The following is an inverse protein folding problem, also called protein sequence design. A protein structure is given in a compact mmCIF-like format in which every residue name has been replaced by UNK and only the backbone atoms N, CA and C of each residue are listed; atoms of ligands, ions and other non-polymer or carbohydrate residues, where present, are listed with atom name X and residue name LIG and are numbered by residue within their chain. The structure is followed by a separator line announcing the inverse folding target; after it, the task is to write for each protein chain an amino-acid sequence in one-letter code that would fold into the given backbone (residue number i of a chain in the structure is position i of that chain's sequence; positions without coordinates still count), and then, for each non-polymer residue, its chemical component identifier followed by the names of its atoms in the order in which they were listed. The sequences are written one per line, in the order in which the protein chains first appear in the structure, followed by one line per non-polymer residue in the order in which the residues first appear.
data_IF_346567782531
#
_entry.id   IF_346567782531
#
_cell.length_a   1.000
_cell.length_b   1.000
_cell.length_c   1.000
_cell.angle_alpha   90.00
_cell.angle_beta   90.00
_cell.angle_gamma   90.00
#
_symmetry.space_group_name_H-M   'P 1'
#
loop_
_entity.id
_entity.type
_entity.pdbx_description
1 polymer ?
#
# COMPACT_ATOMS: atom_id res chain seq x y z
N UNK A 1 22.81 -46.15 38.25
CA UNK A 1 22.79 -46.72 36.80
C UNK A 1 22.34 -45.26 36.73
N UNK A 2 23.40 -44.32 36.06
CA UNK A 2 23.43 -42.72 35.42
C UNK A 2 22.88 -42.36 34.43
N UNK A 3 21.34 -42.13 33.96
CA UNK A 3 20.90 -42.06 32.81
C UNK A 3 21.63 -40.84 32.25
N UNK A 4 22.47 -40.91 31.31
CA UNK A 4 22.63 -39.98 30.93
C UNK A 4 21.68 -38.43 29.85
N UNK A 5 20.98 -37.91 30.57
CA UNK A 5 20.66 -36.45 29.85
C UNK A 5 20.99 -36.33 28.60
N UNK A 6 20.40 -37.34 27.29
CA UNK A 6 20.94 -36.58 25.98
C UNK A 6 19.90 -35.22 25.81
N UNK A 7 20.66 -34.35 25.87
CA UNK A 7 20.70 -32.87 25.48
C UNK A 7 21.05 -32.76 23.90
N UNK A 8 19.40 -33.02 23.68
CA UNK A 8 18.68 -32.58 22.40
C UNK A 8 19.24 -31.30 22.28
N UNK A 9 19.94 -31.17 20.92
CA UNK A 9 20.47 -29.45 20.95
C UNK A 9 18.97 -28.91 20.21
N UNK A 10 17.87 -28.23 20.48
CA UNK A 10 16.88 -27.21 19.86
C UNK A 10 17.81 -26.64 19.43
N UNK A 11 18.29 -26.41 18.16
CA UNK A 11 18.16 -25.44 17.31
C UNK A 11 17.05 -24.65 17.53
N UNK A 12 16.69 -23.67 18.62
CA UNK A 12 15.44 -23.19 18.01
C UNK A 12 15.95 -22.21 17.60
N UNK A 13 15.51 -22.12 15.86
CA UNK A 13 14.70 -20.98 15.28
C UNK A 13 14.72 -19.41 15.30
N UNK A 14 15.95 -18.81 15.16
CA UNK A 14 16.33 -17.77 15.10
C UNK A 14 15.99 -17.02 13.63
N UNK A 15 15.44 -18.30 12.73
CA UNK A 15 15.08 -17.71 11.64
C UNK A 15 13.59 -17.73 11.59
N UNK A 16 12.85 -18.08 12.85
CA UNK A 16 11.63 -17.99 13.28
C UNK A 16 10.59 -16.00 14.09
N UNK A 17 11.73 -15.78 14.69
CA UNK A 17 11.97 -14.60 15.39
C UNK A 17 11.79 -13.18 14.17
N UNK A 18 12.85 -13.64 13.26
CA UNK A 18 13.06 -12.38 12.53
C UNK A 18 11.66 -12.40 11.34
N UNK A 19 11.12 -13.72 11.20
CA UNK A 19 9.58 -13.44 10.24
C UNK A 19 8.22 -12.89 10.46
N UNK A 20 8.66 -12.78 12.73
CA UNK A 20 6.85 -12.29 13.06
C UNK A 20 7.52 -10.47 12.53
N UNK A 21 8.86 -10.18 12.32
CA UNK A 21 8.66 -8.84 11.74
C UNK A 21 7.51 -8.41 10.94
N UNK A 22 7.54 -8.89 9.77
CA UNK A 22 6.67 -8.76 8.44
C UNK A 22 5.03 -8.60 9.17
N UNK A 23 4.97 -10.19 9.74
CA UNK A 23 3.27 -10.07 10.49
C UNK A 23 2.98 -8.29 11.04
N UNK A 24 4.15 -8.52 12.22
CA UNK A 24 3.65 -7.09 13.11
C UNK A 24 3.76 -5.92 12.19
N UNK A 25 4.43 -5.52 10.84
CA UNK A 25 4.62 -4.52 10.56
C UNK A 25 3.28 -3.76 9.85
N UNK A 26 3.01 -2.77 9.66
CA UNK A 26 1.94 -1.92 9.42
C UNK A 26 2.19 -0.75 9.10
N UNK A 27 1.85 -0.14 8.00
CA UNK A 27 2.46 1.14 7.48
C UNK A 27 2.05 2.00 8.46
N UNK A 28 2.74 3.42 8.81
CA UNK A 28 2.61 4.12 9.67
C UNK A 28 1.21 5.52 8.79
N UNK A 29 0.78 6.14 9.59
CA UNK A 29 -0.31 6.94 9.26
C UNK A 29 0.12 8.47 10.01
N UNK A 30 -0.03 9.35 9.30
CA UNK A 30 0.04 11.10 9.89
C UNK A 30 -1.38 11.20 11.15
N UNK A 31 -0.50 10.98 12.30
CA UNK A 31 -1.44 11.02 13.39
C UNK A 31 -2.08 12.63 13.31
N UNK A 32 -3.20 12.77 14.20
CA UNK A 32 -3.84 14.14 14.17
C UNK A 32 -3.03 14.57 15.80
N UNK A 33 -3.74 16.13 15.24
CA UNK A 33 -3.23 16.62 16.74
C UNK A 33 -4.16 15.67 18.04
N UNK A 34 -5.28 15.84 18.02
CA UNK A 34 -5.98 14.78 18.71
C UNK A 34 -5.59 13.77 19.48
N UNK A 35 -4.92 12.60 18.31
CA UNK A 35 -4.48 12.02 18.31
C UNK A 35 -3.22 11.63 19.46
N UNK A 36 -2.22 12.63 19.19
CA UNK A 36 -1.13 13.24 20.23
C UNK A 36 -1.59 13.59 21.30
N UNK A 37 -2.35 14.51 21.51
CA UNK A 37 -2.55 14.32 22.83
C UNK A 37 -3.64 13.63 23.44
N UNK A 38 -4.59 12.85 23.02
CA UNK A 38 -5.03 11.57 23.45
C UNK A 38 -3.83 10.35 24.00
N UNK A 39 -2.23 10.47 23.52
CA UNK A 39 -1.49 9.70 23.94
C UNK A 39 -0.85 10.43 25.44
N UNK A 40 -0.74 12.02 24.76
CA UNK A 40 -0.53 12.87 26.50
C UNK A 40 -1.24 12.98 27.35
N UNK A 41 -2.52 12.60 27.20
CA UNK A 41 -3.51 12.24 28.47
C UNK A 41 -3.74 10.75 29.03
N UNK A 42 -3.07 10.15 28.40
CA UNK A 42 -3.12 8.31 28.38
C UNK A 42 -3.22 8.55 30.47
N UNK A 43 -3.83 8.23 31.19
CA UNK A 43 -3.95 7.65 32.40
C UNK A 43 -4.34 9.20 32.94
N UNK A 44 -5.21 10.22 32.65
CA UNK A 44 -4.94 11.25 33.21
C UNK A 44 -6.56 11.58 33.78
N UNK A 45 -7.26 10.25 33.98
CA UNK A 45 -9.05 10.28 34.35
C UNK A 45 -9.51 9.28 33.55
N UNK A 46 -10.49 8.92 33.48
CA UNK A 46 -11.66 8.15 32.90
C UNK A 46 -12.05 8.54 31.45
N UNK A 47 -12.73 7.83 30.31
CA UNK A 47 -12.72 8.01 29.02
C UNK A 47 -13.24 9.25 28.94
N UNK A 48 -14.56 9.85 29.22
CA UNK A 48 -15.22 11.23 29.06
C UNK A 48 -14.39 12.23 29.71
N UNK A 49 -14.19 12.37 30.97
CA UNK A 49 -13.36 13.03 31.47
C UNK A 49 -11.80 13.60 30.89
N UNK A 50 -11.22 12.50 30.22
CA UNK A 50 -10.02 12.79 29.11
C UNK A 50 -10.51 13.61 28.16
N UNK A 51 -11.94 13.09 27.45
CA UNK A 51 -12.26 13.89 26.24
C UNK A 51 -12.09 15.08 26.34
N UNK A 52 -12.94 15.45 27.83
CA UNK A 52 -13.25 16.94 27.74
C UNK A 52 -11.89 17.52 28.19
N UNK A 53 -10.68 17.20 28.51
CA UNK A 53 -9.52 17.73 29.04
C UNK A 53 -8.69 17.96 27.62
N UNK A 54 -8.71 17.08 26.47
CA UNK A 54 -8.01 17.53 25.08
C UNK A 54 -9.17 18.44 24.20
N UNK A 55 -10.39 18.70 24.63
CA UNK A 55 -10.95 19.27 23.86
C UNK A 55 -10.49 20.94 24.57
N UNK A 56 -10.53 20.98 25.82
CA UNK A 56 -10.18 22.49 26.37
C UNK A 56 -8.87 22.40 25.91
N UNK A 57 -8.08 21.73 25.91
CA UNK A 57 -6.05 21.29 25.40
C UNK A 57 -6.47 22.56 23.75
N UNK A 58 -7.24 21.70 22.93
CA UNK A 58 -7.14 21.56 21.49
C UNK A 58 -7.93 23.73 21.59
N UNK A 59 -9.20 23.62 22.44
CA UNK A 59 -9.70 24.79 21.96
C UNK A 59 -8.52 26.30 22.81
N UNK A 60 -7.69 25.79 23.36
CA UNK A 60 -6.65 26.67 23.99
C UNK A 60 -5.64 26.84 23.17
N UNK A 61 -5.23 26.09 22.49
CA UNK A 61 -4.41 26.12 21.03
C UNK A 61 -4.11 27.69 20.33
N UNK A 62 -3.64 28.12 20.35
CA UNK A 62 -3.48 29.64 18.80
C UNK A 62 -2.93 28.87 17.86
N UNK A 63 -3.10 29.54 16.57
CA UNK A 63 -2.34 29.17 15.24
C UNK A 63 -0.92 28.45 14.79
N UNK A 64 -0.17 29.41 15.64
CA UNK A 64 1.00 29.24 15.50
C UNK A 64 1.67 27.44 16.38
N UNK A 65 0.63 27.39 17.12
CA UNK A 65 0.74 26.20 18.21
C UNK A 65 -0.09 24.98 17.11
N UNK A 66 -1.19 24.92 16.80
CA UNK A 66 -1.61 23.91 16.33
C UNK A 66 -0.71 23.94 15.00
N UNK A 67 -0.01 25.17 14.38
CA UNK A 67 1.05 24.73 12.96
C UNK A 67 2.16 23.69 13.55
N UNK A 68 2.91 24.43 14.69
CA UNK A 68 3.94 23.55 15.30
C UNK A 68 3.33 22.31 15.47
N UNK A 69 2.69 22.01 15.73
CA UNK A 69 1.89 20.45 16.14
C UNK A 69 1.94 19.71 14.96
N UNK A 70 1.27 20.30 13.63
CA UNK A 70 1.38 19.71 12.75
C UNK A 70 2.62 19.60 11.74
N UNK A 71 3.64 20.63 11.86
CA UNK A 71 4.96 20.01 11.55
C UNK A 71 5.67 19.14 12.57
N UNK A 72 5.48 18.79 14.08
CA UNK A 72 6.25 18.01 14.54
C UNK A 72 5.27 16.57 14.12
N UNK A 73 4.14 16.40 14.07
CA UNK A 73 3.75 15.25 13.57
C UNK A 73 4.11 15.06 12.08
N UNK A 74 4.18 15.81 11.70
CA UNK A 74 4.31 15.57 9.86
C UNK A 74 6.23 14.74 10.01
N UNK A 75 7.26 15.47 11.04
CA UNK A 75 8.38 14.84 11.19
C UNK A 75 8.44 13.90 11.59
N UNK A 76 7.22 13.19 12.42
CA UNK A 76 6.99 11.96 13.39
C UNK A 76 6.81 10.94 12.13
N UNK A 77 5.66 11.50 11.37
CA UNK A 77 5.44 10.12 10.12
C UNK A 77 6.70 9.83 9.41
N UNK A 78 6.71 11.06 8.41
CA UNK A 78 8.28 10.99 8.00
C UNK A 78 9.14 9.70 8.42
N UNK A 79 9.70 10.25 9.90
CA UNK A 79 10.70 9.46 10.53
C UNK A 79 10.14 7.91 10.66
N UNK A 80 9.11 7.69 10.78
CA UNK A 80 8.45 6.33 10.81
C UNK A 80 8.29 5.91 9.50
N UNK A 81 7.64 6.73 8.55
CA UNK A 81 7.54 6.26 7.25
C UNK A 81 8.86 5.37 6.56
N UNK A 82 10.67 6.40 7.10
CA UNK A 82 11.42 6.05 6.59
C UNK A 82 11.98 4.68 7.11
N UNK A 83 11.82 4.52 8.88
CA UNK A 83 11.65 3.27 8.98
C UNK A 83 11.16 1.83 8.77
N UNK A 84 10.11 2.17 8.40
CA UNK A 84 8.77 1.38 7.73
C UNK A 84 9.80 0.58 6.41
N UNK A 85 9.94 1.96 5.26
CA UNK A 85 10.58 1.47 3.98
C UNK A 85 11.96 1.02 4.47
N UNK A 86 12.47 1.25 5.56
CA UNK A 86 13.75 0.28 5.61
C UNK A 86 13.82 -1.06 6.13
N UNK A 87 12.82 -1.52 6.82
CA UNK A 87 12.20 -2.54 7.08
C UNK A 87 12.03 -3.57 6.17
N UNK A 88 11.28 -2.78 5.40
CA UNK A 88 10.77 -3.85 3.91
C UNK A 88 11.64 -4.02 3.18
N UNK A 89 12.93 -3.18 2.92
CA UNK A 89 13.89 -3.58 2.23
C UNK A 89 14.96 -4.61 2.96
N UNK A 90 14.83 -4.99 4.12
CA UNK A 90 15.32 -6.11 4.74
C UNK A 90 14.54 -7.34 4.71
N UNK A 91 13.58 -7.14 3.77
CA UNK A 91 13.04 -8.32 3.36
C UNK A 91 13.07 -8.20 2.08
N UNK A 92 13.15 -9.83 0.95
CA UNK A 92 12.50 -10.13 -0.09
C UNK A 92 12.03 -9.64 -0.83
N UNK A 93 11.43 -9.16 -1.93
CA UNK A 93 10.28 -9.50 -2.58
C UNK A 93 9.06 -10.52 -2.47
N UNK A 94 9.74 -11.73 -2.56
CA UNK A 94 9.11 -12.96 -2.32
C UNK A 94 8.75 -13.15 -1.28
N UNK A 95 9.04 -12.74 0.25
CA UNK A 95 8.56 -12.98 1.30
C UNK A 95 7.51 -11.52 1.79
N UNK A 96 7.02 -10.52 1.13
CA UNK A 96 6.65 -9.95 1.63
C UNK A 96 5.55 -10.43 0.32
N UNK A 97 5.02 -10.87 -0.31
CA UNK A 97 4.43 -11.39 -1.49
C UNK A 97 3.51 -12.52 -1.08
N UNK A 98 4.75 -13.27 -0.07
CA UNK A 98 3.80 -14.33 0.73
C UNK A 98 3.24 -13.72 1.92
N UNK A 99 3.82 -12.95 2.73
CA UNK A 99 3.30 -12.33 3.93
C UNK A 99 1.90 -11.58 3.30
N UNK A 100 1.78 -10.78 2.17
CA UNK A 100 0.74 -10.12 1.82
C UNK A 100 -0.44 -11.37 1.22
N UNK A 101 -0.16 -12.25 0.84
CA UNK A 101 -0.66 -13.83 0.65
C UNK A 101 -1.88 -13.96 2.07
N UNK A 102 -0.63 -14.18 3.13
CA UNK A 102 -1.48 -14.72 4.21
C UNK A 102 -2.43 -13.48 4.85
N UNK A 103 -2.04 -11.98 4.69
CA UNK A 103 -2.92 -11.21 5.37
C UNK A 103 -3.95 -10.94 4.23
N UNK A 104 -3.64 -11.40 2.97
CA UNK A 104 -5.36 -11.34 2.53
C UNK A 104 -6.37 -12.05 2.61
N UNK A 105 -5.63 -14.01 2.94
CA UNK A 105 -6.76 -14.55 3.44
C UNK A 105 -7.24 -14.52 4.85
N UNK A 106 -6.05 -14.13 6.22
CA UNK A 106 -6.77 -13.47 7.62
C UNK A 106 -8.14 -12.45 7.06
N UNK A 107 -7.48 -11.35 6.30
CA UNK A 107 -8.37 -10.21 6.20
C UNK A 107 -9.58 -10.78 5.51
N UNK A 108 -9.64 -12.11 4.29
CA UNK A 108 -11.31 -12.41 4.01
C UNK A 108 -11.87 -13.21 4.64
N UNK A 109 -11.29 -13.85 6.07
CA UNK A 109 -11.83 -14.63 6.77
C UNK A 109 -12.80 -13.85 8.52
N UNK A 110 -11.56 -12.99 8.32
CA UNK A 110 -12.53 -11.71 9.64
C UNK A 110 -13.18 -10.82 9.35
N UNK A 111 -13.42 -10.68 7.42
CA UNK A 111 -14.25 -9.40 6.94
C UNK A 111 -13.14 -8.12 7.63
N UNK A 112 -11.94 -8.25 7.69
CA UNK A 112 -11.08 -7.26 8.40
C UNK A 112 -10.56 -6.45 7.17
N UNK A 113 -9.96 -5.07 6.74
CA UNK A 113 -9.00 -5.05 6.11
C UNK A 113 -7.49 -4.73 6.24
N UNK A 114 -6.92 -5.34 5.11
CA UNK A 114 -5.71 -5.33 5.21
C UNK A 114 -4.75 -4.42 4.19
N UNK A 115 -3.59 -4.34 4.81
CA UNK A 115 -2.79 -3.47 3.74
C UNK A 115 -2.11 -3.97 3.13
N UNK A 116 -1.89 -3.92 1.97
CA UNK A 116 -0.34 -4.43 0.93
C UNK A 116 0.54 -3.87 1.10
N UNK A 117 1.73 -4.35 1.35
CA UNK A 117 2.67 -4.64 1.72
C UNK A 117 3.83 -4.13 0.52
N UNK A 118 4.79 -3.60 0.17
CA UNK A 118 5.16 -3.57 -1.04
C UNK A 118 6.82 -2.94 -0.93
N UNK A 119 7.56 -4.22 -1.32
CA UNK A 119 9.06 -3.61 -1.45
C UNK A 119 9.26 -2.09 -2.02
N UNK A 120 10.03 -1.66 -1.30
CA UNK A 120 10.07 -0.36 -1.82
C UNK A 120 11.28 0.30 -3.23
N UNK A 121 11.94 -1.00 -3.57
CA UNK A 121 12.93 -0.80 -4.10
C UNK A 121 12.51 -1.53 -5.78
N UNK A 122 11.29 -2.22 -5.51
CA UNK A 122 10.84 -3.01 -6.57
C UNK A 122 9.46 -1.68 -7.09
N UNK A 123 9.61 -1.87 -8.84
CA UNK A 123 8.98 -0.78 -9.31
C UNK A 123 7.47 -1.19 -9.64
N UNK A 124 6.34 -0.35 -9.54
CA UNK A 124 5.29 -0.44 -9.65
C UNK A 124 5.27 -1.29 -11.42
N UNK A 125 4.31 -2.65 -10.93
CA UNK A 125 4.14 -3.72 -12.69
C UNK A 125 3.80 -2.50 -13.81
N UNK A 126 4.12 -2.70 -15.10
CA UNK A 126 3.86 -1.86 -16.01
C UNK A 126 2.77 -1.98 -16.29
N UNK A 127 1.40 -1.13 -17.35
CA UNK A 127 0.65 -1.04 -17.55
C UNK A 127 0.00 -2.03 -18.37
N UNK A 128 -1.09 -2.66 -18.59
CA UNK A 128 -1.30 -3.73 -19.55
C UNK A 128 -1.74 -2.89 -20.62
N UNK A 129 -2.36 -3.25 -21.98
CA UNK A 129 -3.03 -3.07 -23.07
C UNK A 129 -4.49 -2.23 -23.07
N UNK A 130 -4.88 -3.08 -22.02
CA UNK A 130 -6.41 -2.62 -22.12
C UNK A 130 -5.94 -0.93 -20.73
N UNK A 131 -5.05 -0.86 -20.42
CA UNK A 131 -4.91 0.75 -19.57
C UNK A 131 -4.09 1.21 -19.94
N UNK A 132 -3.31 0.91 -21.25
CA UNK A 132 -2.71 1.72 -22.00
C UNK A 132 -3.95 2.31 -23.39
N UNK A 133 -4.68 1.68 -23.39
CA UNK A 133 -5.83 2.05 -24.38
C UNK A 133 -6.62 2.96 -23.87
N UNK A 134 -7.13 2.57 -22.40
CA UNK A 134 -7.79 3.92 -21.74
C UNK A 134 -7.27 4.86 -21.40
N UNK A 135 -5.64 5.03 -20.88
CA UNK A 135 -5.38 6.23 -20.97
C UNK A 135 -5.57 7.34 -22.27
N UNK A 136 -5.57 6.62 -23.50
CA UNK A 136 -5.23 7.31 -24.55
C UNK A 136 -6.83 7.38 -24.63
N UNK A 137 -7.60 6.79 -24.38
CA UNK A 137 -8.88 7.16 -24.37
C UNK A 137 -9.29 8.19 -23.57
N UNK A 138 -8.86 8.48 -22.52
CA UNK A 138 -9.07 9.86 -21.72
C UNK A 138 -8.51 10.68 -21.92
N UNK A 139 -6.99 10.95 -22.85
CA UNK A 139 -6.52 11.89 -23.44
C UNK A 139 -7.01 12.52 -24.80
N UNK A 140 -7.66 11.34 -25.65
CA UNK A 140 -8.15 11.77 -26.83
C UNK A 140 -10.10 11.53 -27.06
N UNK A 141 -10.32 13.15 -27.01
CA UNK A 141 -11.99 12.99 -27.11
C UNK A 141 -12.62 12.30 -28.67
N UNK A 142 -11.55 12.42 -29.61
CA UNK A 142 -12.17 12.10 -30.85
C UNK A 142 -12.32 10.39 -31.35
N UNK A 143 -11.49 9.70 -29.90
CA UNK A 143 -11.40 8.25 -29.76
C UNK A 143 -12.81 7.96 -29.73
N UNK A 144 -13.20 8.95 -28.71
CA UNK A 144 -14.27 8.89 -27.49
C UNK A 144 -15.55 8.55 -28.30
N UNK A 145 -15.24 9.92 -29.07
CA UNK A 145 -16.67 9.81 -29.69
C UNK A 145 -16.64 8.95 -31.13
N UNK A 146 -15.63 8.43 -31.60
CA UNK A 146 -15.29 7.34 -32.97
C UNK A 146 -15.99 5.76 -32.42
N UNK A 147 -15.58 5.78 -31.06
CA UNK A 147 -15.83 4.43 -30.33
C UNK A 147 -17.56 4.73 -30.08
N UNK A 148 -18.28 5.92 -29.87
CA UNK A 148 -19.35 6.21 -29.57
C UNK A 148 -19.73 6.55 -27.88
N UNK A 149 -18.33 6.84 -27.06
CA UNK A 149 -18.54 6.91 -25.73
C UNK A 149 -18.79 7.94 -25.64
N UNK A 150 -19.75 8.04 -24.81
CA UNK A 150 -20.10 9.50 -24.10
C UNK A 150 -19.12 10.38 -23.28
N UNK A 151 -19.25 11.73 -23.83
CA UNK A 151 -18.20 12.91 -23.15
C UNK A 151 -17.94 12.46 -21.71
N UNK A 152 -19.46 13.10 -21.60
CA UNK A 152 -20.07 13.38 -19.75
C UNK A 152 -20.54 11.54 -19.50
N UNK A 153 -19.40 11.22 -18.82
CA UNK A 153 -20.23 10.24 -17.75
C UNK A 153 -19.71 10.22 -16.61
N UNK A 154 -20.82 9.93 -15.77
CA UNK A 154 -21.10 10.61 -14.32
C UNK A 154 -19.79 9.72 -13.33
N UNK A 155 -19.95 8.36 -13.53
CA UNK A 155 -18.99 7.82 -12.55
C UNK A 155 -17.71 6.95 -13.64
N UNK A 156 -16.94 6.87 -12.69
CA UNK A 156 -15.64 5.95 -12.81
C UNK A 156 -15.85 4.91 -13.08
N UNK A 157 -16.77 3.91 -13.10
CA UNK A 157 -17.33 2.81 -13.02
C UNK A 157 -18.40 2.62 -14.46
N UNK A 158 -18.80 3.34 -15.18
CA UNK A 158 -19.69 3.43 -16.10
C UNK A 158 -18.26 3.67 -17.36
N UNK A 159 -17.78 4.81 -17.10
CA UNK A 159 -16.82 5.26 -17.76
C UNK A 159 -15.72 3.77 -18.48
N UNK A 160 -15.27 3.17 -17.30
CA UNK A 160 -14.54 1.96 -17.42
C UNK A 160 -15.31 0.72 -17.94
N UNK A 161 -16.57 0.43 -17.89
CA UNK A 161 -17.60 -0.83 -18.39
C UNK A 161 -17.40 -0.28 -19.83
N UNK A 162 -17.66 0.86 -20.12
CA UNK A 162 -18.00 1.07 -22.06
C UNK A 162 -16.56 0.93 -22.49
N UNK A 163 -15.51 1.63 -21.98
CA UNK A 163 -14.42 1.47 -22.53
C UNK A 163 -13.83 -0.27 -22.23
N UNK A 164 -14.36 -1.02 -21.47
CA UNK A 164 -14.27 -2.85 -21.60
C UNK A 164 -15.07 -2.90 -22.82
N UNK A 165 -15.92 -2.22 -22.94
CA UNK A 165 -16.45 -2.97 -24.19
C UNK A 165 -16.32 -2.73 -25.26
N UNK A 166 -16.07 -1.26 -25.64
CA UNK A 166 -14.92 -0.98 -26.98
C UNK A 166 -13.96 -1.75 -27.24
N UNK A 167 -12.77 -1.88 -25.76
CA UNK A 167 -11.58 -2.64 -25.97
C UNK A 167 -11.99 -4.15 -26.92
N UNK A 168 -12.75 -4.66 -25.90
CA UNK A 168 -13.57 -6.21 -26.83
C UNK A 168 -13.91 -6.42 -28.64
N UNK A 169 -14.78 -4.91 -28.66
CA UNK A 169 -15.18 -4.76 -29.99
C UNK A 169 -13.92 -3.93 -30.87
N UNK A 170 -13.26 -3.77 -30.21
CA UNK A 170 -12.15 -3.31 -31.21
C UNK A 170 -11.68 -4.49 -32.16
N UNK A 171 -11.05 -3.69 -33.32
CA UNK A 171 -9.90 -4.88 -34.18
C UNK A 171 -9.02 -5.66 -33.60
N UNK A 172 -8.41 -5.82 -33.79
CA UNK A 172 -7.19 -6.55 -33.51
C UNK A 172 -5.68 -5.41 -34.53
N UNK A 173 -5.57 -5.48 -35.05
CA UNK A 173 -5.27 -4.27 -35.82
C UNK A 173 -5.07 -2.98 -35.14
N UNK A 174 -6.01 -2.14 -34.66
CA UNK A 174 -6.20 -1.02 -33.36
C UNK A 174 -5.38 -2.04 -32.06
N UNK A 175 -6.00 -2.70 -31.80
CA UNK A 175 -5.53 -3.52 -30.25
C UNK A 175 -3.66 -3.20 -30.31
N UNK A 176 -3.57 -3.91 -31.47
CA UNK A 176 -1.61 -4.40 -31.55
C UNK A 176 -0.94 -3.41 -31.46
N UNK A 177 -1.11 -2.01 -31.56
CA UNK A 177 -0.27 -1.09 -31.16
C UNK A 177 -0.36 -0.80 -29.34
N UNK A 178 -1.14 -1.22 -28.63
CA UNK A 178 -1.40 -1.07 -27.09
C UNK A 178 -0.78 -1.96 -26.70
N UNK A 179 -1.25 -3.72 -27.22
CA UNK A 179 -0.55 -5.03 -26.97
C UNK A 179 1.11 -5.19 -27.24
N UNK A 180 1.98 -4.40 -28.25
CA UNK A 180 3.00 -4.52 -28.19
C UNK A 180 3.53 -3.51 -27.05
N UNK A 181 3.18 -2.26 -27.22
CA UNK A 181 3.36 -1.33 -26.08
C UNK A 181 3.53 -2.00 -24.92
N UNK A 182 2.45 -2.76 -24.53
CA UNK A 182 2.18 -3.39 -23.02
C UNK A 182 3.03 -4.60 -22.86
N UNK A 183 3.61 -5.15 -23.72
CA UNK A 183 4.48 -6.44 -24.25
C UNK A 183 6.56 -5.85 -23.70
N UNK A 184 6.51 -4.76 -24.25
CA UNK A 184 7.83 -4.15 -24.08
C UNK A 184 7.77 -3.52 -23.14
N UNK A 185 6.89 -2.97 -22.28
CA UNK A 185 7.28 -2.46 -20.96
C UNK A 185 7.28 -3.41 -19.68
N UNK A 186 6.86 -4.80 -20.56
CA UNK A 186 6.65 -5.80 -19.38
C UNK A 186 8.49 -6.44 -19.88
N UNK A 187 8.68 -6.85 -21.08
CA UNK A 187 9.98 -7.24 -21.09
C UNK A 187 10.80 -6.14 -20.29
N UNK A 188 10.95 -4.78 -19.76
CA UNK A 188 11.90 -3.65 -19.71
C UNK A 188 11.34 -4.35 -18.10
N UNK A 189 10.22 -4.14 -17.92
CA UNK A 189 9.97 -4.78 -15.95
C UNK A 189 10.66 -6.19 -15.75
N UNK A 190 10.16 -7.32 -16.37
CA UNK A 190 10.82 -8.82 -16.27
C UNK A 190 12.79 -8.66 -16.09
N UNK A 191 13.49 -7.65 -17.17
CA UNK A 191 14.46 -7.44 -17.11
C UNK A 191 15.61 -7.01 -15.81
N UNK A 192 14.42 -5.36 -15.80
CA UNK A 192 14.70 -4.92 -14.41
C UNK A 192 15.05 -5.97 -13.13
N UNK A 193 13.53 -6.64 -13.36
CA UNK A 193 13.71 -7.35 -11.76
C UNK A 193 14.61 -8.42 -12.05
N UNK A 194 15.18 -9.48 -13.00
CA UNK A 194 16.08 -9.94 -13.09
C UNK A 194 17.41 -9.75 -12.28
N UNK A 195 17.83 -8.14 -13.60
CA UNK A 195 18.95 -7.56 -13.18
C UNK A 195 19.58 -7.08 -11.61
N UNK A 196 18.03 -6.89 -10.74
CA UNK A 196 18.15 -6.17 -9.45
C UNK A 196 18.17 -7.21 -8.55
N UNK A 197 17.93 -8.41 -9.19
CA UNK A 197 18.05 -9.95 -8.14
C UNK A 197 16.50 -10.54 -7.43
N UNK A 198 15.52 -9.42 -7.74
CA UNK A 198 14.30 -9.68 -7.19
C UNK A 198 13.65 -11.26 -8.24
N UNK A 199 13.82 -11.78 -8.85
CA UNK A 199 13.85 -13.09 -9.63
C UNK A 199 14.44 -13.71 -10.02
#
# INVERSE_FOLDING_TARGET
MVFAIRIRQFHTTLVSAEKNGLQKLIPPRLKTIWNQMLVETKGAGNGPERFEMIRQKYKALTADEIQKYKNKLQEQFDAEKKRFMETLRSFTPTEIDSENRRRSKEAHSTGSRYYRLRHPDVPKKPSSAFILFYKELRNNPKLRQELGIPEAISTLVEETQNASKAWKELAEDKKKPFIDKSKALKEQYDKFMKEAGFR
#
